data_IF_888995506548
#
_entry.id   IF_888995506548
#
_cell.length_a   1.000
_cell.length_b   1.000
_cell.length_c   1.000
_cell.angle_alpha   90.00
_cell.angle_beta   90.00
_cell.angle_gamma   90.00
#
_symmetry.space_group_name_H-M   'P 1'
#
loop_
_entity.id
_entity.type
_entity.pdbx_description
1 polymer ?
#
# COMPACT_ATOMS: atom_id res chain seq x y z
N UNK A 1 22.18 -49.16 -1.98
CA UNK A 1 22.25 -48.21 -1.09
C UNK A 1 22.00 -47.00 -2.02
N UNK A 2 20.68 -46.18 -1.67
CA UNK A 2 20.03 -45.43 -2.84
C UNK A 2 20.67 -43.88 -2.80
N UNK A 3 21.72 -43.56 -3.48
CA UNK A 3 22.20 -42.25 -3.23
C UNK A 3 21.47 -41.30 -3.89
N UNK A 4 20.35 -40.45 -3.06
CA UNK A 4 20.07 -39.21 -3.61
C UNK A 4 20.75 -38.36 -3.63
N UNK A 5 21.34 -38.48 -4.81
CA UNK A 5 22.18 -36.49 -5.11
C UNK A 5 20.86 -35.71 -5.12
N UNK A 6 21.38 -34.77 -4.80
CA UNK A 6 20.43 -33.64 -4.22
C UNK A 6 20.76 -32.40 -5.88
N UNK A 7 19.55 -31.49 -5.61
CA UNK A 7 19.40 -31.22 -7.40
C UNK A 7 20.70 -30.13 -7.65
N UNK A 8 21.09 -30.62 -8.98
CA UNK A 8 22.58 -30.25 -9.59
C UNK A 8 22.32 -28.43 -9.32
N UNK A 9 23.75 -27.71 -9.86
CA UNK A 9 23.90 -26.85 -9.53
C UNK A 9 22.39 -25.67 -10.02
N UNK A 10 22.80 -25.88 -11.31
CA UNK A 10 21.89 -25.92 -12.82
C UNK A 10 20.44 -25.97 -12.38
N UNK A 11 19.74 -26.65 -11.69
CA UNK A 11 18.49 -27.07 -11.10
C UNK A 11 17.81 -26.00 -10.25
N UNK A 12 18.93 -25.81 -8.87
CA UNK A 12 19.05 -24.98 -7.76
C UNK A 12 18.84 -23.54 -8.57
N UNK A 13 19.62 -23.32 -9.66
CA UNK A 13 19.99 -21.71 -10.14
C UNK A 13 18.17 -21.99 -11.17
N UNK A 14 17.92 -22.53 -11.89
CA UNK A 14 16.23 -22.29 -12.23
C UNK A 14 15.21 -22.31 -11.02
N UNK A 15 15.36 -23.24 -10.25
CA UNK A 15 14.32 -22.88 -9.23
C UNK A 15 14.24 -21.49 -8.59
N UNK A 16 15.60 -21.38 -8.19
CA UNK A 16 15.99 -19.94 -7.62
C UNK A 16 15.31 -18.53 -9.05
N UNK A 17 15.76 -18.96 -10.42
CA UNK A 17 14.72 -18.14 -11.60
C UNK A 17 13.33 -17.94 -11.01
N UNK A 18 12.86 -19.65 -11.05
CA UNK A 18 11.52 -19.57 -11.11
C UNK A 18 10.64 -18.78 -9.83
N UNK A 19 11.52 -18.19 -8.65
CA UNK A 19 11.31 -18.01 -7.30
C UNK A 19 11.14 -18.96 -6.56
N UNK A 20 10.91 -20.69 -6.48
CA UNK A 20 11.41 -21.31 -6.11
C UNK A 20 12.46 -21.44 -4.84
N UNK A 21 13.50 -20.49 -4.64
CA UNK A 21 14.40 -20.40 -3.89
C UNK A 21 14.29 -19.52 -2.85
N UNK A 22 13.22 -18.77 -2.23
CA UNK A 22 12.98 -18.02 -1.21
C UNK A 22 11.53 -16.99 -1.38
N UNK A 23 10.41 -17.18 -0.23
CA UNK A 23 9.66 -16.90 -0.10
C UNK A 23 9.88 -15.47 0.60
N UNK A 24 10.43 -14.68 -0.06
CA UNK A 24 10.21 -13.20 0.15
C UNK A 24 9.27 -12.35 0.12
N UNK A 25 8.59 -11.56 1.35
CA UNK A 25 7.56 -10.88 1.44
C UNK A 25 7.44 -9.47 1.17
N UNK A 26 6.68 -8.68 0.66
CA UNK A 26 6.69 -7.76 0.68
C UNK A 26 6.06 -6.79 1.62
N UNK A 27 5.82 -7.67 2.58
CA UNK A 27 5.11 -6.55 3.61
C UNK A 27 6.26 -5.38 4.26
N UNK A 28 5.70 -4.17 4.33
CA UNK A 28 6.81 -3.37 5.20
C UNK A 28 7.20 -2.27 4.08
N UNK A 29 7.65 -3.03 2.32
CA UNK A 29 8.31 -2.44 1.39
C UNK A 29 7.26 -1.71 0.62
N UNK A 30 7.84 -0.58 0.09
CA UNK A 30 7.33 -0.06 -0.77
C UNK A 30 7.03 -0.60 -1.95
N UNK A 31 5.88 -0.46 -2.32
CA UNK A 31 5.68 -0.87 -3.81
C UNK A 31 5.04 -0.01 -4.65
N UNK A 32 6.10 0.24 -6.44
CA UNK A 32 5.63 1.11 -7.16
C UNK A 32 4.56 0.77 -7.60
N UNK A 33 3.49 1.84 -7.49
CA UNK A 33 2.29 2.00 -8.68
C UNK A 33 1.07 1.76 -7.30
N UNK A 34 1.77 1.71 -5.61
CA UNK A 34 0.47 1.27 -4.80
C UNK A 34 0.35 2.96 -4.37
N UNK A 35 0.77 3.70 -4.59
CA UNK A 35 1.19 5.42 -4.26
C UNK A 35 -0.12 6.13 -4.50
N UNK A 36 -0.92 5.74 -6.32
CA UNK A 36 -1.98 6.52 -6.46
C UNK A 36 -3.27 6.15 -6.22
N UNK A 37 -3.05 4.45 -5.77
CA UNK A 37 -4.31 4.03 -5.44
C UNK A 37 -5.21 4.41 -4.43
N UNK A 38 -4.61 5.91 -3.56
CA UNK A 38 -5.12 6.35 -1.48
C UNK A 38 -5.96 7.26 -2.41
N UNK A 39 -7.64 7.17 -2.38
CA UNK A 39 -7.88 8.21 -2.00
C UNK A 39 -8.87 8.27 -0.86
N UNK A 40 -8.99 9.88 -0.46
CA UNK A 40 -9.77 10.24 0.80
C UNK A 40 -11.15 10.49 0.46
N UNK A 41 -12.63 9.92 0.96
CA UNK A 41 -13.74 10.83 0.23
C UNK A 41 -14.03 11.86 1.80
N UNK A 42 -13.70 12.90 1.26
CA UNK A 42 -13.84 13.82 2.76
C UNK A 42 -15.27 14.74 2.35
N UNK A 43 -16.28 14.70 3.50
CA UNK A 43 -17.78 15.23 3.42
C UNK A 43 -17.58 16.33 4.13
N UNK A 44 -17.73 17.29 3.75
CA UNK A 44 -17.52 18.91 4.73
C UNK A 44 -18.88 19.50 4.28
N UNK A 45 -18.93 19.59 5.93
CA UNK A 45 -20.34 20.01 6.98
C UNK A 45 -20.40 21.13 6.18
N UNK A 46 -22.03 21.54 5.83
CA UNK A 46 -22.19 22.99 4.95
C UNK A 46 -22.20 23.86 6.12
N UNK A 47 -21.36 24.75 7.01
CA UNK A 47 -22.03 25.66 7.89
C UNK A 47 -22.73 26.61 7.64
N UNK A 48 -23.73 26.92 8.23
CA UNK A 48 -24.54 28.09 7.51
C UNK A 48 -24.01 29.80 8.15
N UNK A 49 -24.42 30.71 7.89
CA UNK A 49 -24.02 32.12 7.98
C UNK A 49 -25.68 32.42 9.49
N UNK A 50 -24.34 32.78 10.37
CA UNK A 50 -25.73 33.32 11.62
C UNK A 50 -25.61 34.68 10.82
N UNK A 51 -27.04 35.21 10.94
CA UNK A 51 -27.57 36.42 10.60
C UNK A 51 -27.88 37.43 11.55
N UNK A 52 -28.93 36.92 12.44
CA UNK A 52 -29.14 37.38 13.53
C UNK A 52 -28.64 36.72 14.95
N UNK A 53 -28.63 38.24 15.50
CA UNK A 53 -28.00 38.17 16.57
C UNK A 53 -26.16 38.03 17.02
N UNK A 54 -26.02 38.37 15.58
CA UNK A 54 -24.52 38.47 16.00
C UNK A 54 -23.73 39.51 16.93
N UNK A 55 -22.84 39.39 17.36
CA UNK A 55 -22.02 40.11 18.29
C UNK A 55 -20.96 40.59 17.48
N UNK A 56 -21.33 41.67 16.80
CA UNK A 56 -20.49 42.35 15.82
C UNK A 56 -21.71 43.02 14.65
N UNK A 57 -21.43 44.58 14.10
CA UNK A 57 -22.56 44.98 13.28
C UNK A 57 -22.90 44.27 11.77
N UNK A 58 -24.10 44.85 10.92
CA UNK A 58 -24.30 44.43 9.87
C UNK A 58 -23.15 43.49 9.05
N UNK A 59 -21.98 44.60 8.85
CA UNK A 59 -21.27 44.10 7.96
C UNK A 59 -19.94 43.35 8.45
N UNK A 60 -19.91 42.84 10.00
CA UNK A 60 -19.00 42.14 10.53
C UNK A 60 -19.58 40.59 10.82
#
# INVERSE_FOLDING_TARGET
EVVEEGPDPNEQAMMAMMGFGGFGTTHGKEVRGNDTAGGADVHKQRTWRQYMNRRGGFNR
#
